data_IF_008909573349
#
_entry.id   IF_008909573349
#
_cell.length_a   1.000
_cell.length_b   1.000
_cell.length_c   1.000
_cell.angle_alpha   90.00
_cell.angle_beta   90.00
_cell.angle_gamma   90.00
#
_symmetry.space_group_name_H-M   'P 1'
#
loop_
_entity.id
_entity.type
_entity.pdbx_description
1 polymer ?
#
# COMPACT_ATOMS: atom_id res chain seq x y z
N UNK A 1 -41.98 -16.51 -21.15
CA UNK A 1 -41.07 -16.44 -21.41
C UNK A 1 -40.09 -15.14 -20.34
N UNK A 2 -40.76 -13.81 -20.05
CA UNK A 2 -40.34 -12.64 -19.36
C UNK A 2 -40.39 -13.30 -17.59
N UNK A 3 -41.52 -13.70 -17.12
CA UNK A 3 -41.89 -14.16 -15.83
C UNK A 3 -40.84 -15.29 -15.38
N UNK A 4 -39.92 -15.91 -16.34
CA UNK A 4 -38.95 -16.95 -16.09
C UNK A 4 -37.68 -16.10 -15.87
N UNK A 5 -37.68 -15.09 -16.79
CA UNK A 5 -36.24 -14.65 -16.45
C UNK A 5 -36.62 -13.77 -15.60
N UNK A 6 -37.12 -12.93 -14.63
CA UNK A 6 -37.19 -12.46 -13.75
C UNK A 6 -37.39 -13.09 -12.28
N UNK A 7 -37.61 -14.60 -12.14
CA UNK A 7 -37.70 -15.65 -11.22
C UNK A 7 -36.22 -15.99 -11.32
N UNK A 8 -35.46 -16.40 -12.96
CA UNK A 8 -33.80 -16.66 -12.81
C UNK A 8 -32.79 -15.19 -12.17
N UNK A 9 -33.45 -13.77 -12.27
CA UNK A 9 -32.97 -12.76 -12.13
C UNK A 9 -33.19 -12.97 -10.45
N UNK A 10 -34.37 -12.85 -9.77
CA UNK A 10 -34.61 -12.69 -8.53
C UNK A 10 -33.28 -13.80 -7.78
N UNK A 11 -33.77 -14.89 -8.16
CA UNK A 11 -32.43 -16.51 -7.63
C UNK A 11 -31.40 -15.86 -7.50
N UNK A 12 -30.70 -15.14 -9.00
CA UNK A 12 -29.53 -14.70 -8.74
C UNK A 12 -28.81 -13.79 -7.58
N UNK A 13 -30.17 -12.72 -7.59
CA UNK A 13 -29.39 -11.80 -6.48
C UNK A 13 -29.65 -12.33 -5.50
N UNK A 14 -31.17 -13.17 -4.92
CA UNK A 14 -30.64 -13.85 -3.43
C UNK A 14 -29.33 -14.90 -3.03
N UNK A 15 -28.84 -14.98 -4.32
CA UNK A 15 -27.67 -16.14 -4.09
C UNK A 15 -26.71 -15.40 -4.24
N UNK A 16 -26.13 -13.53 -4.24
CA UNK A 16 -25.29 -13.02 -4.50
C UNK A 16 -24.72 -13.10 -2.88
N UNK A 17 -23.73 -13.71 -2.65
CA UNK A 17 -22.94 -13.30 -1.22
C UNK A 17 -22.44 -12.32 -1.32
N UNK A 18 -22.47 -11.70 -0.65
CA UNK A 18 -21.14 -10.53 -0.59
C UNK A 18 -19.66 -10.80 -1.12
N UNK A 19 -19.37 -10.21 -2.10
CA UNK A 19 -17.88 -10.90 -2.55
C UNK A 19 -16.94 -9.79 -1.43
N UNK A 20 -16.24 -10.68 -0.82
CA UNK A 20 -15.66 -9.84 -0.25
C UNK A 20 -14.23 -9.50 -0.91
N UNK A 21 -14.64 -8.67 -1.90
CA UNK A 21 -13.34 -7.78 -2.43
C UNK A 21 -12.32 -8.31 -1.40
N UNK A 22 -10.97 -9.19 -1.90
CA UNK A 22 -9.88 -9.37 -0.98
C UNK A 22 -8.86 -8.46 -2.08
N UNK A 23 -9.11 -6.97 -0.72
CA UNK A 23 -8.31 -5.70 -0.64
C UNK A 23 -7.27 -6.09 -0.63
N UNK A 24 -6.22 -6.75 -1.39
CA UNK A 24 -4.44 -6.36 -1.24
C UNK A 24 -4.46 -5.08 -0.62
N UNK A 25 -4.10 -5.09 0.44
CA UNK A 25 -3.83 -3.98 1.83
C UNK A 25 -2.10 -4.56 1.76
N UNK A 26 -1.12 -3.42 0.96
CA UNK A 26 -0.30 -3.37 1.27
C UNK A 26 0.05 -3.29 2.47
N UNK A 27 1.24 -3.45 3.17
CA UNK A 27 1.80 -2.65 4.83
C UNK A 27 2.48 -1.38 4.40
N UNK A 28 2.51 -0.58 5.62
CA UNK A 28 3.03 0.39 5.24
C UNK A 28 4.07 1.07 6.15
N UNK A 29 5.60 1.02 6.07
CA UNK A 29 6.15 1.82 7.22
C UNK A 29 6.83 3.34 6.61
N UNK A 30 7.05 4.18 7.75
CA UNK A 30 6.73 5.50 7.56
C UNK A 30 8.04 5.55 8.08
N UNK A 31 9.32 6.11 7.96
CA UNK A 31 10.69 5.94 8.70
C UNK A 31 10.80 8.14 8.27
N UNK A 32 10.62 8.90 9.19
CA UNK A 32 10.90 10.05 8.88
C UNK A 32 11.33 10.79 10.11
N UNK A 33 12.35 11.45 9.80
CA UNK A 33 13.90 12.41 10.42
C UNK A 33 12.81 13.73 10.65
N UNK A 34 12.57 14.02 12.17
CA UNK A 34 12.11 15.22 12.85
C UNK A 34 13.74 16.26 13.37
N UNK A 35 14.57 15.50 13.70
CA UNK A 35 15.71 16.04 14.19
C UNK A 35 17.00 15.49 13.32
N UNK A 36 18.44 16.08 13.64
CA UNK A 36 19.19 15.10 13.27
C UNK A 36 19.42 13.94 13.84
N UNK A 37 19.23 13.98 14.90
CA UNK A 37 19.27 12.23 15.83
C UNK A 37 17.54 11.56 15.93
N UNK A 38 16.75 12.54 16.00
CA UNK A 38 15.64 11.90 16.36
C UNK A 38 14.83 11.80 15.05
N UNK A 39 14.13 10.57 14.99
CA UNK A 39 13.37 9.77 13.40
C UNK A 39 11.84 9.23 14.06
N UNK A 40 10.62 9.29 13.50
CA UNK A 40 9.38 8.98 13.67
C UNK A 40 9.10 7.84 12.56
N UNK A 41 9.19 6.27 13.50
CA UNK A 41 9.04 5.47 12.23
C UNK A 41 7.11 5.22 12.64
N UNK A 42 6.18 5.10 11.87
CA UNK A 42 5.39 4.59 11.74
C UNK A 42 4.92 3.16 10.98
N UNK A 43 4.32 2.21 11.92
CA UNK A 43 4.25 1.14 11.41
C UNK A 43 2.51 1.18 10.85
N UNK A 44 2.05 0.54 9.95
CA UNK A 44 0.37 0.98 9.63
C UNK A 44 0.75 -1.30 9.31
N UNK A 45 0.53 -1.74 10.07
CA UNK A 45 0.25 -3.33 9.65
C UNK A 45 -0.91 -3.98 9.54
N UNK A 46 -0.94 -4.54 8.17
CA UNK A 46 -2.85 -4.96 8.10
C UNK A 46 -3.34 -5.69 8.65
N UNK A 47 -4.53 -5.58 9.19
CA UNK A 47 -4.79 -6.63 9.62
C UNK A 47 -5.95 -8.20 8.89
N UNK A 48 -5.57 -9.19 8.94
CA UNK A 48 -6.56 -10.17 8.43
C UNK A 48 -7.18 -11.05 9.30
N UNK A 49 -8.61 -10.93 8.93
CA UNK A 49 -9.76 -11.45 9.88
C UNK A 49 -9.49 -11.19 11.13
N UNK A 50 -9.48 -10.19 12.01
CA UNK A 50 -9.20 -9.52 12.83
C UNK A 50 -7.57 -9.59 13.97
N UNK A 51 -6.52 -10.55 12.71
CA UNK A 51 -5.37 -10.56 13.50
C UNK A 51 -4.44 -9.63 13.15
N UNK A 52 -3.76 -9.31 13.63
CA UNK A 52 -2.46 -8.15 13.61
C UNK A 52 -1.29 -9.52 13.52
N UNK A 53 -0.47 -9.19 12.68
CA UNK A 53 0.47 -9.68 11.93
C UNK A 53 1.83 -9.39 12.86
N UNK A 54 2.30 -10.85 14.07
CA UNK A 54 3.46 -10.06 14.47
C UNK A 54 4.62 -9.64 14.34
N UNK A 55 4.78 -9.10 12.86
CA UNK A 55 5.83 -8.67 12.35
C UNK A 55 6.10 -7.29 13.10
N UNK A 56 7.62 -6.98 13.09
CA UNK A 56 8.18 -6.04 14.23
C UNK A 56 9.23 -5.12 13.29
N UNK A 57 9.33 -3.75 12.94
CA UNK A 57 10.12 -3.08 12.46
C UNK A 57 11.59 -3.18 12.89
N UNK A 58 12.17 -3.33 11.77
CA UNK A 58 14.06 -3.65 11.74
C UNK A 58 14.43 -2.46 11.67
N UNK A 59 14.84 -2.18 12.43
CA UNK A 59 15.92 -0.60 12.84
C UNK A 59 17.31 -0.76 11.68
N UNK A 60 17.88 0.53 11.46
CA UNK A 60 18.98 0.80 10.77
C UNK A 60 19.96 1.01 11.78
N UNK A 61 21.04 0.75 11.84
CA UNK A 61 22.66 -0.01 13.18
C UNK A 61 22.56 1.32 13.63
N UNK A 62 22.73 1.23 15.32
CA UNK A 62 23.00 2.74 15.84
C UNK A 62 21.31 3.61 16.06
N UNK A 63 20.03 2.85 15.78
CA UNK A 63 18.94 3.63 15.89
C UNK A 63 18.41 2.64 16.80
N UNK A 64 17.62 3.28 18.22
CA UNK A 64 16.92 2.53 18.97
C UNK A 64 15.94 3.07 19.12
N UNK A 65 14.77 2.49 20.00
CA UNK A 65 13.47 2.93 20.09
C UNK A 65 13.76 3.82 21.49
N UNK A 66 12.88 5.17 21.64
CA UNK A 66 12.99 5.49 22.76
C UNK A 66 11.17 5.40 23.46
N UNK A 67 10.95 4.69 24.56
CA UNK A 67 9.74 4.27 25.05
C UNK A 67 9.21 2.94 24.69
N UNK A 68 8.05 3.40 25.24
CA UNK A 68 6.66 2.24 24.30
C UNK A 68 5.71 2.85 23.13
N UNK A 69 6.16 2.23 22.28
CA UNK A 69 5.21 2.48 20.70
C UNK A 69 3.56 2.67 21.12
N UNK A 70 3.44 3.80 20.34
CA UNK A 70 2.05 4.25 20.71
C UNK A 70 1.39 3.26 19.50
N UNK A 71 0.06 2.83 20.07
CA UNK A 71 -0.67 1.69 19.20
C UNK A 71 -2.09 2.25 18.85
N UNK A 72 -2.56 2.36 18.05
CA UNK A 72 -4.09 2.66 17.09
C UNK A 72 -4.93 1.26 16.21
N UNK A 73 -5.55 0.91 16.94
CA UNK A 73 -6.60 -0.02 16.25
C UNK A 73 -7.48 0.33 15.71
N UNK A 74 -7.23 0.13 14.10
CA UNK A 74 -8.16 0.66 13.46
C UNK A 74 -8.85 -0.21 12.75
N UNK A 75 -9.75 -0.24 12.05
CA UNK A 75 -10.96 -1.38 11.32
C UNK A 75 -10.39 -2.66 10.74
N UNK A 76 -9.05 -1.73 10.20
CA UNK A 76 -8.64 -2.84 9.37
C UNK A 76 -6.71 -3.16 9.01
N UNK A 77 -5.93 -2.08 10.08
CA UNK A 77 -4.70 -2.07 10.87
C UNK A 77 -4.34 -1.84 11.79
N UNK A 78 -3.36 -2.60 12.43
CA UNK A 78 -2.98 -1.81 13.61
C UNK A 78 -1.86 -0.96 13.05
N UNK A 79 -1.78 0.38 13.46
CA UNK A 79 -0.88 1.43 13.45
C UNK A 79 -0.29 1.66 14.62
N UNK A 80 1.31 1.40 14.65
CA UNK A 80 2.32 1.49 15.99
C UNK A 80 3.10 2.14 15.27
N UNK A 81 3.46 3.62 16.29
CA UNK A 81 4.22 5.02 16.32
C UNK A 81 5.28 4.84 17.16
N UNK A 82 6.73 4.77 16.84
CA UNK A 82 7.94 4.90 17.49
C UNK A 82 8.36 6.37 17.39
N UNK A 83 9.02 6.12 18.65
CA UNK A 83 9.94 7.28 18.77
C UNK A 83 11.37 6.73 18.49
N UNK A 84 12.61 7.22 17.47
CA UNK A 84 13.15 6.80 17.29
C UNK A 84 14.69 7.59 17.58
N UNK A 85 15.71 7.25 17.97
CA UNK A 85 17.44 7.81 18.47
C UNK A 85 18.05 7.17 17.52
N UNK A 86 18.80 7.67 16.55
CA UNK A 86 19.59 7.25 15.86
C UNK A 86 21.00 8.27 16.00
N UNK A 87 21.97 7.48 16.51
CA UNK A 87 23.29 7.98 16.46
C UNK A 87 24.36 7.79 15.26
N UNK A 88 24.15 7.13 14.74
CA UNK A 88 24.92 7.20 13.27
C UNK A 88 23.89 7.66 11.98
N UNK A 89 24.10 8.12 10.98
CA UNK A 89 24.05 7.91 9.91
C UNK A 89 23.00 6.80 9.05
N UNK A 90 21.77 7.27 8.81
CA UNK A 90 20.98 5.81 8.70
C UNK A 90 21.06 5.55 6.96
N UNK A 91 21.76 6.19 6.24
CA UNK A 91 22.28 6.10 4.72
C UNK A 91 23.21 4.72 4.59
N UNK A 92 22.76 4.56 3.40
CA UNK A 92 23.90 2.74 3.58
C UNK A 92 23.37 1.81 4.38
N UNK A 93 22.49 1.69 4.97
CA UNK A 93 21.97 1.38 6.18
C UNK A 93 20.77 0.40 5.49
N UNK A 94 20.56 -0.87 6.66
CA UNK A 94 19.33 -1.67 6.37
C UNK A 94 18.07 -1.39 6.77
N UNK A 95 16.95 -1.02 7.21
CA UNK A 95 15.44 -0.84 7.23
C UNK A 95 14.62 -2.11 6.96
N UNK A 96 13.75 -3.15 7.78
CA UNK A 96 12.93 -3.83 7.30
C UNK A 96 12.10 -4.51 8.21
N UNK A 97 11.74 -5.64 8.29
CA UNK A 97 10.42 -6.02 9.04
C UNK A 97 11.20 -7.86 9.61
N UNK A 98 10.93 -7.88 10.78
CA UNK A 98 10.88 -9.20 11.06
C UNK A 98 9.68 -10.48 11.07
N UNK A 99 9.38 -11.01 11.32
CA UNK A 99 8.91 -12.44 10.74
C UNK A 99 7.76 -11.97 9.65
N UNK A 100 8.30 -11.39 9.13
CA UNK A 100 7.48 -10.95 7.47
C UNK A 100 7.21 -12.88 6.73
N UNK A 101 6.12 -13.16 6.38
CA UNK A 101 5.65 -14.49 5.97
C UNK A 101 5.04 -14.13 4.44
N UNK A 102 5.50 -14.76 3.59
CA UNK A 102 4.39 -15.06 2.23
C UNK A 102 3.37 -14.80 1.93
N UNK A 103 2.22 -15.05 3.41
CA UNK A 103 0.78 -15.16 3.36
C UNK A 103 0.50 -13.56 3.75
N UNK A 104 1.64 -12.45 3.99
CA UNK A 104 1.18 -11.34 4.38
C UNK A 104 1.41 -10.51 2.54
N UNK A 105 0.88 -9.25 2.48
CA UNK A 105 0.99 -8.39 1.17
C UNK A 105 2.81 -7.63 1.35
N UNK A 106 2.76 -7.18 0.17
CA UNK A 106 4.11 -6.22 0.29
C UNK A 106 3.76 -5.17 1.02
N UNK A 107 5.42 -4.96 1.78
CA UNK A 107 5.36 -3.40 2.34
C UNK A 107 5.73 -2.10 1.52
N UNK A 108 5.21 -1.37 1.86
CA UNK A 108 5.60 -0.05 0.93
C UNK A 108 6.75 0.69 2.06
N UNK A 109 7.91 0.95 1.98
CA UNK A 109 8.87 1.65 2.98
C UNK A 109 8.90 2.95 2.40
N UNK A 110 8.32 3.81 2.96
CA UNK A 110 8.94 5.62 3.16
C UNK A 110 10.01 5.96 3.52
N UNK A 111 10.99 5.92 3.10
CA UNK A 111 12.34 7.14 4.21
C UNK A 111 12.38 8.58 3.81
N UNK A 112 12.66 9.57 4.25
CA UNK A 112 12.02 10.82 4.57
C UNK A 112 12.87 11.44 5.06
N UNK A 113 14.25 11.87 4.59
CA UNK A 113 15.45 12.02 5.52
C UNK A 113 14.66 14.35 5.67
N UNK A 114 15.60 14.88 5.82
CA UNK A 114 14.91 16.32 6.31
C UNK A 114 16.09 17.22 4.71
N UNK A 115 17.55 16.23 4.98
CA UNK A 115 18.31 16.92 3.87
C UNK A 115 18.64 16.02 2.60
N UNK A 116 17.45 15.28 2.13
CA UNK A 116 17.82 14.51 1.04
C UNK A 116 16.63 14.12 0.79
N UNK A 117 16.12 13.77 -0.83
CA UNK A 117 14.70 13.49 -1.28
C UNK A 117 14.31 12.11 -0.66
N UNK A 118 13.21 11.97 -0.49
CA UNK A 118 12.27 10.67 0.06
C UNK A 118 12.26 9.49 -0.92
N UNK A 119 12.77 8.41 -0.34
CA UNK A 119 12.43 7.39 -0.64
C UNK A 119 11.88 6.61 -0.57
N UNK A 120 10.94 5.67 -1.69
CA UNK A 120 9.99 4.48 -1.95
C UNK A 120 10.39 3.75 -2.32
N UNK A 121 10.15 2.33 -1.41
CA UNK A 121 11.20 1.38 -1.49
C UNK A 121 10.24 0.16 -1.22
N UNK A 122 10.41 -1.08 -1.44
CA UNK A 122 9.71 -2.09 -1.32
C UNK A 122 10.54 -3.18 -0.46
N UNK A 123 9.32 -4.01 0.34
CA UNK A 123 9.87 -4.84 0.88
C UNK A 123 8.66 -6.36 0.54
N UNK A 124 9.09 -7.78 0.47
CA UNK A 124 8.48 -8.67 -0.03
C UNK A 124 8.80 -9.65 1.06
N UNK A 125 7.90 -10.89 1.47
CA UNK A 125 8.68 -11.98 1.99
C UNK A 125 9.64 -12.53 1.14
N UNK A 126 10.37 -12.35 0.70
CA UNK A 126 11.89 -12.71 -0.18
C UNK A 126 12.79 -12.37 0.53
N UNK A 127 12.78 -10.09 0.40
CA UNK A 127 13.46 -9.53 0.69
C UNK A 127 12.90 -8.76 1.54
N UNK A 128 13.02 -8.74 2.88
CA UNK A 128 12.14 -8.67 4.27
C UNK A 128 12.67 -7.36 4.64
N UNK A 129 14.07 -7.08 4.26
CA UNK A 129 14.81 -5.51 4.63
C UNK A 129 15.64 -5.05 3.31
N UNK A 130 15.65 -4.10 3.16
CA UNK A 130 15.85 -2.91 2.00
C UNK A 130 17.32 -1.91 2.61
N UNK A 131 18.05 -1.85 1.88
CA UNK A 131 18.97 -0.79 2.21
C UNK A 131 18.46 0.79 1.64
N UNK A 132 18.46 1.72 2.45
CA UNK A 132 18.40 3.03 2.38
C UNK A 132 19.61 3.92 1.73
N UNK A 133 19.47 4.19 0.25
CA UNK A 133 20.26 4.69 -0.43
C UNK A 133 21.14 5.65 0.11
N UNK A 134 22.35 6.02 0.05
CA UNK A 134 23.21 7.41 0.50
C UNK A 134 22.96 8.24 -0.32
N UNK A 135 22.56 8.14 -2.00
CA UNK A 135 21.90 9.09 -3.14
C UNK A 135 20.83 8.45 -3.43
N UNK A 136 19.65 8.89 -3.19
CA UNK A 136 18.16 7.95 -3.67
C UNK A 136 18.35 8.93 -5.35
N UNK A 137 18.05 7.90 -6.10
CA UNK A 137 17.88 7.90 -7.58
C UNK A 137 16.18 8.56 -7.47
N UNK A 138 15.84 9.36 -8.24
CA UNK A 138 14.30 9.77 -8.69
C UNK A 138 14.10 8.72 -9.83
N UNK A 139 14.93 7.56 -10.34
CA UNK A 139 14.32 6.82 -10.94
C UNK A 139 13.90 5.47 -10.57
N UNK A 140 14.91 5.39 -9.22
CA UNK A 140 14.69 4.16 -8.74
C UNK A 140 12.90 4.53 -7.87
N UNK A 141 12.23 5.54 -7.65
CA UNK A 141 11.36 6.12 -6.82
C UNK A 141 10.14 5.83 -8.06
N UNK A 142 10.49 6.30 -8.84
CA UNK A 142 9.55 6.52 -10.29
C UNK A 142 9.40 5.14 -10.70
N UNK A 143 10.32 3.74 -10.37
CA UNK A 143 10.45 2.64 -10.90
C UNK A 143 9.34 2.07 -9.89
N UNK A 144 9.66 2.18 -8.66
CA UNK A 144 9.08 1.67 -7.75
C UNK A 144 7.71 1.65 -7.67
N UNK A 145 7.44 2.58 -8.02
CA UNK A 145 5.70 3.44 -7.89
C UNK A 145 4.95 2.75 -8.99
N UNK A 146 5.62 2.74 -10.31
CA UNK A 146 5.38 2.21 -11.15
C UNK A 146 5.37 0.75 -11.17
N UNK A 147 6.24 -0.50 -10.88
CA UNK A 147 6.17 -1.59 -10.62
C UNK A 147 4.28 -2.18 -9.64
N UNK A 148 4.67 -1.44 -8.53
CA UNK A 148 3.46 -1.07 -7.60
C UNK A 148 2.41 -0.93 -8.15
N UNK A 149 2.20 0.06 -9.01
CA UNK A 149 0.71 0.72 -9.66
C UNK A 149 0.59 -0.60 -10.44
N UNK A 150 1.47 -1.26 -11.41
CA UNK A 150 0.74 -2.10 -12.42
C UNK A 150 0.63 -3.47 -11.99
N UNK A 151 1.25 -3.88 -10.52
CA UNK A 151 1.13 -5.09 -10.30
C UNK A 151 -0.05 -4.76 -9.54
N UNK A 152 -0.63 -3.44 -8.72
CA UNK A 152 -2.00 -3.33 -8.26
C UNK A 152 -3.31 -3.21 -9.40
N UNK A 153 -3.14 -2.87 -10.56
CA UNK A 153 -3.71 -2.73 -11.73
C UNK A 153 -4.22 -4.65 -12.10
N UNK A 154 -2.95 -4.85 -12.23
CA UNK A 154 -2.80 -6.80 -12.88
C UNK A 154 -3.58 -7.46 -11.76
N UNK A 155 -3.40 -7.54 -11.06
CA UNK A 155 -4.09 -8.32 -9.64
C UNK A 155 -5.05 -7.31 -8.50
N UNK A 156 -5.83 -6.20 -9.15
CA UNK A 156 -6.64 -5.72 -8.67
C UNK A 156 -7.96 -6.24 -9.21
N UNK A 157 -8.78 -7.42 -9.23
CA UNK A 157 -9.56 -8.06 -9.66
C UNK A 157 -11.06 -7.26 -9.88
N UNK A 158 -11.05 -6.12 -9.12
CA UNK A 158 -11.66 -5.24 -9.25
C UNK A 158 -12.24 -3.99 -10.59
N UNK A 159 -10.73 -4.30 -10.80
CA UNK A 159 -9.72 -3.29 -11.78
C UNK A 159 -10.22 -3.52 -13.15
N UNK A 160 -9.82 -5.54 -13.00
CA UNK A 160 -9.78 -5.82 -14.03
C UNK A 160 -11.37 -6.29 -14.43
N UNK A 161 -12.41 -6.26 -13.58
CA UNK A 161 -13.83 -6.73 -14.01
C UNK A 161 -14.13 -5.49 -14.50
N UNK A 162 -13.47 -4.18 -13.89
CA UNK A 162 -14.49 -3.03 -14.53
C UNK A 162 -14.38 -2.54 -16.21
N UNK A 163 -12.49 -2.93 -16.38
CA UNK A 163 -12.11 -3.00 -17.59
C UNK A 163 -13.17 -3.56 -18.71
N UNK A 164 -13.03 -4.82 -17.86
CA UNK A 164 -13.97 -5.55 -18.79
C UNK A 164 -15.12 -5.06 -19.48
N UNK A 165 -16.12 -5.12 -18.22
CA UNK A 165 -17.50 -4.87 -18.16
C UNK A 165 -17.26 -3.28 -19.69
N UNK A 166 -16.59 -2.39 -19.18
CA UNK A 166 -16.45 -1.58 -20.24
C UNK A 166 -16.02 -1.65 -21.34
N UNK A 167 -15.19 -2.74 -21.94
CA UNK A 167 -15.03 -3.42 -22.96
C UNK A 167 -15.89 -3.75 -23.88
N UNK A 168 -17.14 -4.52 -23.23
CA UNK A 168 -18.60 -5.17 -22.98
C UNK A 168 -19.14 -4.02 -23.41
N UNK A 169 -19.39 -3.12 -22.83
CA UNK A 169 -20.87 -2.17 -22.63
C UNK A 169 -20.64 -1.17 -23.87
N UNK A 170 -18.82 -0.76 -23.89
CA UNK A 170 -19.04 0.39 -24.79
C UNK A 170 -18.39 -0.56 -26.48
N UNK A 171 -18.56 0.21 -27.38
CA UNK A 171 -18.17 -0.01 -28.55
C UNK A 171 -17.27 1.36 -29.36
N UNK A 172 -16.32 0.98 -29.75
CA UNK A 172 -14.84 1.51 -30.71
C UNK A 172 -13.95 1.98 -29.23
N UNK A 173 -12.64 1.61 -29.73
CA UNK A 173 -11.41 1.85 -29.08
C UNK A 173 -11.55 3.78 -28.94
N UNK A 174 -11.98 4.37 -29.49
CA UNK A 174 -11.56 5.59 -28.71
C UNK A 174 -12.59 5.90 -27.40
N UNK A 175 -13.72 5.35 -27.74
CA UNK A 175 -14.44 5.83 -26.56
C UNK A 175 -14.36 4.95 -25.01
N UNK A 176 -13.95 3.56 -25.55
CA UNK A 176 -13.26 3.06 -24.40
C UNK A 176 -12.10 3.48 -23.75
N UNK A 177 -10.93 4.23 -24.77
CA UNK A 177 -9.71 5.28 -24.16
C UNK A 177 -10.11 6.21 -23.65
N UNK A 178 -11.22 6.91 -23.90
CA UNK A 178 -11.67 8.00 -23.34
C UNK A 178 -12.21 7.70 -21.73
N UNK A 179 -12.97 6.82 -21.83
CA UNK A 179 -13.57 6.36 -20.45
C UNK A 179 -12.56 5.90 -19.51
N UNK A 180 -11.78 5.31 -19.80
CA UNK A 180 -10.89 4.37 -18.83
C UNK A 180 -9.75 6.04 -18.86
N UNK A 181 -9.33 6.77 -19.48
CA UNK A 181 -8.50 8.15 -18.95
C UNK A 181 -9.55 9.19 -18.16
N UNK A 182 -10.74 9.12 -18.42
CA UNK A 182 -11.68 9.80 -17.17
C UNK A 182 -11.68 9.41 -15.92
N UNK A 183 -11.87 8.10 -16.05
CA UNK A 183 -11.66 7.30 -14.75
C UNK A 183 -10.47 7.57 -13.99
N UNK A 184 -9.73 7.43 -15.22
CA UNK A 184 -7.66 7.17 -14.19
C UNK A 184 -7.99 8.46 -13.26
N UNK A 185 -8.03 9.56 -14.29
CA UNK A 185 -8.02 10.83 -13.99
C UNK A 185 -9.25 11.58 -12.63
N UNK A 186 -9.90 11.11 -12.35
CA UNK A 186 -11.04 11.78 -12.04
C UNK A 186 -10.47 10.75 -10.59
N UNK A 187 -10.05 9.38 -10.23
CA UNK A 187 -9.46 8.23 -8.90
C UNK A 187 -8.31 8.85 -8.63
N UNK A 188 -7.33 9.99 -9.81
CA UNK A 188 -6.16 10.11 -9.22
C UNK A 188 -6.57 11.36 -7.93
N UNK A 189 -7.68 12.16 -8.52
CA UNK A 189 -7.69 13.15 -7.78
C UNK A 189 -8.37 12.94 -6.54
N UNK A 190 -9.40 11.81 -6.83
CA UNK A 190 -9.57 11.96 -5.35
C UNK A 190 -8.64 11.20 -4.52
N UNK A 191 -7.59 10.61 -4.77
CA UNK A 191 -6.45 9.97 -3.98
C UNK A 191 -5.84 10.97 -3.53
N UNK A 192 -5.53 11.61 -4.68
CA UNK A 192 -4.64 13.18 -4.17
C UNK A 192 -5.38 13.67 -2.86
N UNK A 193 -7.11 14.03 -3.17
CA UNK A 193 -7.47 14.85 -2.13
C UNK A 193 -7.92 13.73 -0.24
N UNK A 194 -7.69 12.58 -0.73
CA UNK A 194 -8.03 11.77 0.45
C UNK A 194 -6.51 11.93 1.22
N UNK A 195 -5.52 11.68 -0.20
CA UNK A 195 -3.87 12.17 0.81
C UNK A 195 -3.69 13.40 1.75
N UNK A 196 -4.03 14.18 0.86
CA UNK A 196 -4.16 15.93 1.61
C UNK A 196 -5.03 16.03 2.54
N UNK A 197 -6.10 15.18 3.07
CA UNK A 197 -7.53 15.39 4.09
C UNK A 197 -8.27 15.99 3.88
N UNK A 198 -8.78 16.14 2.18
CA UNK A 198 -9.81 16.89 2.37
C UNK A 198 -10.97 15.81 1.43
#
# INVERSE_FOLDING_TARGET
MIRLLWLALATLFLTAQPAQADELRPGYLEFTQKTASDWTLVWKAPMRGGVTPATQPILPKGCTTEGDPQRVLGEMAMISTFQIACSDPVAGQSIGLTNFSAAQTDVLVRVAPRDRPVQALRLTASEPTVEIAAKPDAWQVARTYFVIGVEHIVFGYDHLLFVVALVLLLTGFRTIAIAVTAFTVAHSITLVGTTLGF
#
